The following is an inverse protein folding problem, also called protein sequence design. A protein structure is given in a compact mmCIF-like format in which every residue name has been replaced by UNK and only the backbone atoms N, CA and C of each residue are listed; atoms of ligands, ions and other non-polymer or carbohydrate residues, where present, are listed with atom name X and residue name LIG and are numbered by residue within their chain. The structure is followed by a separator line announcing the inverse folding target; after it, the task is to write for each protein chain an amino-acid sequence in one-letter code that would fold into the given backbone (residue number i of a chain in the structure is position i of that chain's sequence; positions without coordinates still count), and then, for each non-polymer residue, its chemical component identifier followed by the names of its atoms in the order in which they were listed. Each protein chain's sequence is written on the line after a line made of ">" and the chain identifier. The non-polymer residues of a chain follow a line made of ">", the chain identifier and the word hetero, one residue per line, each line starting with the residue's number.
data_IF_194757584949
#
_entry.id   IF_194757584949
#
_cell.length_a   1.000
_cell.length_b   1.000
_cell.length_c   1.000
_cell.angle_alpha   90.00
_cell.angle_beta   90.00
_cell.angle_gamma   90.00
#
_symmetry.space_group_name_H-M   'P 1'
#
loop_
_entity.id
_entity.type
_entity.pdbx_description
1 polymer ?
#
# COMPACT_ATOMS: atom_id res chain seq x y z
N UNK A 1 -15.86 0.95 11.24
CA UNK A 1 -14.14 0.17 11.42
C UNK A 1 -13.32 1.07 11.94
N UNK A 2 -12.31 0.40 12.93
CA UNK A 2 -10.72 1.45 13.00
C UNK A 2 -9.93 0.95 12.30
N UNK A 3 -9.36 1.97 12.45
CA UNK A 3 -8.14 2.04 11.42
C UNK A 3 -6.68 1.71 12.47
N UNK A 4 -5.83 0.98 11.37
CA UNK A 4 -4.67 0.93 11.98
C UNK A 4 -3.51 1.86 11.75
N UNK A 5 -3.10 2.67 12.14
CA UNK A 5 -1.47 4.14 11.74
C UNK A 5 -0.59 2.90 11.69
N UNK A 6 0.27 3.41 10.27
CA UNK A 6 1.44 2.94 9.81
C UNK A 6 2.08 4.25 10.30
N UNK A 7 3.22 3.91 11.45
CA UNK A 7 4.60 5.07 11.84
C UNK A 7 5.60 4.34 10.75
N UNK A 8 5.78 4.67 10.09
CA UNK A 8 7.42 4.90 9.40
C UNK A 8 8.77 5.52 9.78
N UNK A 9 9.82 5.02 9.88
CA UNK A 9 10.65 5.61 10.08
C UNK A 9 11.93 4.95 8.85
N UNK A 10 12.83 6.01 9.21
CA UNK A 10 14.32 5.48 8.19
C UNK A 10 14.94 4.21 9.52
N UNK A 11 15.54 3.62 8.80
CA UNK A 11 16.19 2.39 9.62
C UNK A 11 17.99 2.61 8.90
N UNK A 12 19.20 2.53 9.51
CA UNK A 12 20.27 2.54 8.99
C UNK A 12 20.72 0.77 8.88
N UNK A 13 19.92 0.06 8.99
CA UNK A 13 20.22 -1.49 8.70
C UNK A 13 19.23 -1.94 8.00
N UNK A 14 19.49 -2.84 6.93
CA UNK A 14 18.29 -3.84 6.29
C UNK A 14 17.34 -3.88 7.45
N UNK A 15 15.95 -3.81 7.00
CA UNK A 15 14.70 -4.76 7.37
C UNK A 15 14.90 -6.16 7.44
N UNK A 16 14.80 -7.06 8.18
CA UNK A 16 14.87 -8.29 8.02
C UNK A 16 13.55 -9.00 6.91
N UNK A 17 13.59 -10.05 6.01
CA UNK A 17 12.92 -10.55 5.41
C UNK A 17 11.57 -10.71 6.29
N UNK A 18 10.41 -10.83 5.16
CA UNK A 18 9.29 -10.56 5.63
C UNK A 18 8.78 -9.36 6.50
N UNK A 19 9.56 -8.46 6.63
CA UNK A 19 8.82 -7.21 8.09
C UNK A 19 8.21 -6.30 6.63
N UNK A 20 7.16 -5.63 7.69
CA UNK A 20 6.36 -4.63 7.26
C UNK A 20 7.22 -3.57 7.32
N UNK A 21 7.18 -2.70 5.96
CA UNK A 21 7.32 -1.47 5.20
C UNK A 21 6.85 -1.04 4.21
N UNK A 22 7.11 0.31 4.50
CA UNK A 22 7.18 0.97 2.71
C UNK A 22 8.33 1.41 1.73
N UNK A 23 8.38 1.29 0.73
CA UNK A 23 8.90 1.59 -0.22
C UNK A 23 10.33 0.15 -0.30
N UNK A 24 11.24 0.83 -0.82
CA UNK A 24 12.47 -0.45 -0.66
C UNK A 24 12.28 -1.52 -2.08
N UNK A 25 12.62 -2.57 -1.96
CA UNK A 25 12.09 -3.16 -2.54
C UNK A 25 11.78 -4.27 -1.99
N UNK A 26 10.35 -5.19 -2.53
CA UNK A 26 9.79 -6.45 -1.88
C UNK A 26 10.71 -7.52 -1.35
N UNK A 27 9.99 -7.91 -0.32
CA UNK A 27 10.30 -9.55 -0.51
C UNK A 27 9.84 -10.69 -1.06
N UNK A 28 10.46 -11.09 -1.65
CA UNK A 28 9.17 -12.07 -2.72
C UNK A 28 9.29 -13.19 -2.40
N UNK A 29 8.48 -14.47 -3.02
CA UNK A 29 7.94 -15.91 -2.80
C UNK A 29 8.39 -15.97 -4.68
N UNK A 30 8.93 -17.73 -4.78
CA UNK A 30 8.93 -18.32 -5.44
C UNK A 30 7.57 -18.45 -6.55
N UNK A 31 7.90 -18.11 -7.78
CA UNK A 31 6.88 -17.82 -8.57
C UNK A 31 6.36 -16.54 -8.40
N UNK A 32 6.66 -15.44 -7.77
CA UNK A 32 6.37 -14.28 -7.74
C UNK A 32 6.34 -13.70 -8.95
N UNK A 33 5.15 -12.93 -9.92
CA UNK A 33 5.51 -12.12 -10.95
C UNK A 33 4.90 -10.60 -10.72
N UNK A 34 6.32 -10.03 -11.63
CA UNK A 34 6.31 -8.61 -10.85
C UNK A 34 4.90 -7.93 -11.84
N UNK A 35 4.08 -6.90 -11.19
CA UNK A 35 2.92 -6.55 -11.72
C UNK A 35 2.90 -4.96 -12.45
N UNK A 36 2.58 -5.53 -13.45
CA UNK A 36 2.77 -4.66 -14.81
C UNK A 36 1.87 -3.59 -15.18
N UNK A 37 1.48 -2.33 -15.93
CA UNK A 37 0.79 -1.68 -16.67
C UNK A 37 1.10 -1.68 -17.91
N UNK A 38 -0.09 -1.91 -18.95
CA UNK A 38 -0.21 -1.15 -20.36
C UNK A 38 -0.25 -0.07 -20.70
N UNK A 39 0.58 0.68 -21.51
CA UNK A 39 0.18 1.96 -21.80
C UNK A 39 0.78 2.23 -23.48
N UNK A 40 -0.10 2.54 -24.22
CA UNK A 40 0.32 2.44 -25.87
C UNK A 40 1.12 1.18 -26.57
N UNK A 41 0.91 0.03 -25.70
CA UNK A 41 1.13 -1.28 -26.61
C UNK A 41 2.43 -1.23 -25.68
N UNK A 42 3.18 -0.76 -25.09
CA UNK A 42 4.57 -1.24 -24.31
C UNK A 42 3.83 -1.62 -22.67
N UNK A 43 4.85 -2.76 -21.94
CA UNK A 43 4.17 -3.26 -20.66
C UNK A 43 5.29 -2.43 -19.53
N UNK A 44 4.66 -1.92 -18.43
CA UNK A 44 6.00 -1.00 -17.43
C UNK A 44 5.55 -1.32 -16.04
N UNK A 45 6.15 -1.78 -15.57
CA UNK A 45 6.40 -2.27 -13.86
C UNK A 45 5.76 -0.89 -13.30
N UNK A 46 4.95 -1.76 -12.71
CA UNK A 46 4.34 -0.90 -11.59
C UNK A 46 5.03 -0.89 -10.39
N UNK A 47 5.41 0.48 -9.45
CA UNK A 47 6.34 0.74 -8.55
C UNK A 47 6.00 0.27 -7.46
N UNK A 48 6.56 -0.60 -6.76
CA UNK A 48 6.23 -0.81 -5.71
C UNK A 48 6.23 -0.07 -4.19
N UNK A 49 4.88 0.08 -3.62
CA UNK A 49 4.47 0.91 -2.14
C UNK A 49 4.85 0.46 -1.01
N UNK A 50 4.73 -0.72 -0.98
CA UNK A 50 5.04 -1.77 0.56
C UNK A 50 4.48 -2.99 0.91
N UNK A 51 5.00 -3.36 1.65
CA UNK A 51 4.77 -4.72 2.11
C UNK A 51 4.15 -4.96 3.56
N UNK A 52 2.78 -5.58 4.00
CA UNK A 52 2.32 -5.56 5.06
C UNK A 52 2.55 -7.15 5.77
N UNK A 53 3.24 -7.39 6.90
CA UNK A 53 3.47 -8.53 7.41
C UNK A 53 2.09 -8.71 7.64
N UNK A 54 0.99 -9.66 7.85
CA UNK A 54 -0.23 -9.69 8.60
C UNK A 54 -0.55 -10.11 10.04
N UNK A 55 0.76 -11.22 10.45
CA UNK A 55 1.01 -11.86 11.45
C UNK A 55 1.44 -10.47 12.38
N UNK A 56 1.70 -9.29 12.20
CA UNK A 56 1.93 -8.37 12.86
C UNK A 56 0.63 -7.26 12.47
N UNK A 57 0.02 -7.09 11.83
CA UNK A 57 -1.21 -6.15 11.57
C UNK A 57 -2.39 -6.81 11.90
N UNK A 58 -2.78 -7.86 12.06
CA UNK A 58 -3.88 -8.52 12.84
C UNK A 58 -3.97 -8.01 14.24
N UNK A 59 -2.57 -7.87 14.85
CA UNK A 59 -2.93 -8.03 16.26
C UNK A 59 -3.68 -6.52 16.55
N UNK A 60 -3.51 -5.61 15.88
CA UNK A 60 -4.47 -4.49 15.95
C UNK A 60 -5.81 -4.26 15.55
N UNK A 61 -5.63 -5.36 14.14
CA UNK A 61 -7.41 -5.55 13.75
C UNK A 61 -7.96 -6.30 14.46
N UNK A 62 -9.05 -5.03 14.59
CA UNK A 62 -10.39 -5.23 15.91
C UNK A 62 -11.45 -6.10 15.27
N UNK A 63 -11.87 -5.89 14.47
CA UNK A 63 -12.69 -6.20 13.10
C UNK A 63 -12.59 -7.92 12.83
N UNK A 64 -11.52 -8.34 12.91
CA UNK A 64 -10.47 -9.51 11.84
C UNK A 64 -11.42 -9.80 10.76
N UNK A 65 -10.93 -8.55 9.48
CA UNK A 65 -11.36 -8.67 8.58
C UNK A 65 -9.96 -9.14 7.46
N UNK A 66 -8.93 -8.63 8.10
CA UNK A 66 -7.64 -9.37 7.43
C UNK A 66 -7.55 -10.55 7.84
N UNK A 67 -6.39 -11.40 6.63
CA UNK A 67 -5.73 -12.92 7.11
C UNK A 67 -5.03 -12.82 7.81
N UNK A 68 -5.20 -14.07 8.67
CA UNK A 68 -4.66 -13.60 9.72
C UNK A 68 -2.74 -14.14 9.84
N UNK A 69 -2.28 -14.21 8.82
CA UNK A 69 -1.30 -14.82 8.16
C UNK A 69 -0.89 -14.24 6.81
N UNK A 70 0.34 -14.35 6.50
CA UNK A 70 1.17 -14.34 5.29
C UNK A 70 1.22 -12.59 4.90
N UNK A 71 1.37 -12.34 3.34
CA UNK A 71 1.96 -10.86 3.31
C UNK A 71 1.24 -10.34 2.37
N UNK A 72 0.44 -8.63 2.34
CA UNK A 72 0.16 -7.81 1.49
C UNK A 72 1.52 -7.36 0.75
N UNK A 73 1.25 -7.53 -0.60
CA UNK A 73 1.83 -5.92 -1.27
C UNK A 73 1.19 -5.38 -2.15
N UNK A 74 1.72 -3.44 -1.85
CA UNK A 74 0.99 -2.88 -2.67
C UNK A 74 1.66 -2.31 -3.81
N UNK A 75 1.51 -2.23 -5.15
CA UNK A 75 1.75 -1.63 -6.34
C UNK A 75 0.99 -0.76 -6.41
N UNK A 76 1.37 0.67 -7.53
CA UNK A 76 0.87 1.98 -7.85
C UNK A 76 1.41 2.05 -8.72
N UNK A 77 0.72 2.49 -10.12
CA UNK A 77 1.88 3.49 -10.83
C UNK A 77 2.24 4.81 -10.30
N UNK A 78 3.18 4.95 -9.88
CA UNK A 78 3.76 6.03 -9.18
C UNK A 78 4.67 7.26 -10.46
N UNK A 79 4.37 6.85 -11.52
CA UNK A 79 5.20 7.76 -12.19
C UNK A 79 3.86 8.30 -13.18
N UNK A 80 2.92 7.84 -13.38
CA UNK A 80 1.26 8.66 -14.10
C UNK A 80 0.78 9.36 -13.11
N UNK A 81 0.46 8.78 -11.61
CA UNK A 81 -0.09 8.83 -10.80
C UNK A 81 -1.47 8.92 -10.80
N UNK A 82 -2.07 7.91 -11.54
CA UNK A 82 -3.79 7.48 -11.79
C UNK A 82 -4.41 7.93 -10.53
N UNK A 83 -5.63 8.99 -10.80
CA UNK A 83 -6.45 9.28 -9.31
C UNK A 83 -7.81 8.39 -9.34
N UNK A 84 -8.71 8.04 -10.87
CA UNK A 84 -10.08 7.40 -11.28
C UNK A 84 -9.81 6.20 -10.64
N UNK A 85 -10.71 5.69 -9.63
CA UNK A 85 -11.03 3.80 -9.60
C UNK A 85 -11.50 3.45 -10.70
N UNK A 86 -11.60 4.20 -12.00
CA UNK A 86 -12.17 3.53 -12.91
C UNK A 86 -10.99 2.57 -13.92
N UNK A 87 -9.40 3.46 -14.10
CA UNK A 87 -8.34 2.82 -14.12
C UNK A 87 -8.17 1.58 -13.03
N UNK A 88 -8.56 0.12 -13.85
CA UNK A 88 -8.15 -0.75 -12.62
C UNK A 88 -6.75 -1.55 -12.98
N UNK A 89 -6.30 -0.65 -13.86
CA UNK A 89 -4.51 -1.40 -14.08
C UNK A 89 -3.73 -0.29 -13.44
N UNK A 90 -4.19 0.34 -12.20
CA UNK A 90 -3.07 1.68 -12.27
C UNK A 90 -2.83 1.08 -10.95
N UNK A 91 -2.82 -0.36 -10.19
CA UNK A 91 -2.64 -0.82 -8.91
C UNK A 91 -2.84 -2.20 -9.24
N UNK A 92 -2.01 -2.66 -8.18
CA UNK A 92 -2.54 -4.36 -7.78
C UNK A 92 -1.82 -4.70 -6.47
N UNK A 93 -2.60 -5.55 -5.87
CA UNK A 93 -2.71 -5.65 -4.10
C UNK A 93 -2.12 -7.54 -4.69
N UNK A 94 -0.98 -8.01 -3.85
CA UNK A 94 -1.14 -9.28 -4.17
C UNK A 94 -1.05 -9.95 -2.94
N UNK A 95 -1.79 -10.87 -2.23
CA UNK A 95 -1.61 -11.44 -1.01
C UNK A 95 -1.01 -13.10 -1.30
N UNK A 96 -0.19 -13.30 -0.81
CA UNK A 96 0.65 -14.70 -0.54
C UNK A 96 0.75 -15.20 1.07
N UNK A 97 -0.14 -15.96 0.87
CA UNK A 97 -0.50 -16.80 2.42
C UNK A 97 0.33 -17.14 3.29
N UNK A 98 1.82 -17.58 2.95
CA UNK A 98 3.09 -18.01 3.56
C UNK A 98 4.01 -16.58 3.62
N UNK A 99 4.79 -16.65 5.07
CA UNK A 99 5.30 -16.19 5.37
C UNK A 99 7.13 -16.45 5.13
N UNK A 100 7.53 -17.83 5.20
CA UNK A 100 8.41 -19.02 5.55
C UNK A 100 9.04 -19.41 4.65
N UNK A 101 9.10 -18.38 3.21
CA UNK A 101 9.92 -18.76 2.27
C UNK A 101 9.77 -17.53 0.83
N UNK A 102 10.10 -16.58 2.10
CA UNK A 102 10.30 -15.47 1.37
C UNK A 102 11.88 -15.00 1.18
N UNK A 103 12.26 -13.96 -0.01
CA UNK A 103 13.60 -13.72 0.13
C UNK A 103 13.74 -12.47 -0.44
N UNK A 104 14.51 -11.78 -0.13
CA UNK A 104 14.85 -10.74 -0.71
C UNK A 104 15.58 -10.39 -1.75
N UNK A 105 14.83 -9.53 -2.51
CA UNK A 105 15.59 -9.30 -4.23
C UNK A 105 16.39 -7.64 -4.25
N UNK A 106 17.31 -7.14 -5.18
CA UNK A 106 17.23 -6.23 -5.79
C UNK A 106 16.57 -5.59 -6.74
N UNK A 107 16.44 -4.30 -6.97
CA UNK A 107 15.41 -3.70 -7.96
C UNK A 107 16.78 -2.60 -8.26
N UNK A 108 17.17 -3.10 -9.20
CA UNK A 108 18.14 -2.18 -9.56
C UNK A 108 17.81 -2.43 -11.35
N UNK A 109 18.37 -1.04 -12.07
CA UNK A 109 18.57 -0.98 -13.54
C UNK A 109 19.66 -2.21 -14.46
N UNK A 110 19.87 -1.95 -15.60
CA UNK A 110 21.07 -2.68 -16.57
C UNK A 110 22.15 -2.33 -16.00
N UNK A 111 22.54 -1.04 -15.41
CA UNK A 111 23.76 -0.55 -14.80
C UNK A 111 23.93 -1.21 -13.57
N UNK A 112 23.03 -1.52 -12.54
CA UNK A 112 23.02 -1.86 -11.47
C UNK A 112 22.65 -0.94 -10.40
N UNK A 113 21.92 0.31 -11.11
CA UNK A 113 21.72 1.26 -9.79
C UNK A 113 20.49 1.06 -9.08
N UNK A 114 20.36 1.06 -8.12
CA UNK A 114 19.13 1.15 -7.72
C UNK A 114 18.27 2.04 -7.57
N UNK A 115 16.71 0.96 -8.19
CA UNK A 115 15.62 2.10 -8.39
C UNK A 115 14.28 2.30 -7.42
N UNK A 116 14.89 1.62 -6.51
CA UNK A 116 13.55 1.43 -5.15
C UNK A 116 14.17 3.10 -4.30
N UNK A 117 13.01 3.32 -4.23
CA UNK A 117 13.15 4.48 -2.61
C UNK A 117 13.76 3.77 -1.59
N UNK A 118 14.46 4.37 -0.30
CA UNK A 118 14.67 3.88 0.06
C UNK A 118 13.76 3.61 1.23
N UNK A 119 14.24 2.16 2.14
CA UNK A 119 13.03 1.16 2.74
C UNK A 119 12.52 2.22 3.78
N UNK A 120 11.58 2.22 4.56
CA UNK A 120 11.08 2.62 5.52
C UNK A 120 10.06 1.09 6.58
N UNK A 121 10.60 1.04 7.47
CA UNK A 121 10.18 0.57 8.82
C UNK A 121 9.00 0.88 8.81
N UNK A 122 8.09 -0.01 9.38
CA UNK A 122 6.19 0.24 9.38
C UNK A 122 6.56 -0.26 11.18
N UNK A 123 5.75 0.41 11.81
CA UNK A 123 5.20 -0.16 13.34
C UNK A 123 3.36 0.63 13.47
N UNK A 124 2.56 -0.73 13.85
CA UNK A 124 1.73 -0.67 13.58
C UNK A 124 1.07 -0.43 15.18
N UNK A 125 -0.21 0.83 15.09
CA UNK A 125 -0.76 1.73 15.81
C UNK A 125 -2.23 1.29 15.71
N UNK A 126 -2.66 1.17 16.78
CA UNK A 126 -4.50 1.35 16.94
C UNK A 126 -4.94 2.86 16.74
N UNK A 127 -5.79 3.14 16.15
CA UNK A 127 -6.04 4.22 16.14
C UNK A 127 -8.08 4.24 16.20
N UNK A 128 -8.86 5.16 17.16
CA UNK A 128 -9.93 4.76 17.27
C UNK A 128 -10.59 6.02 15.64
N UNK A 129 -11.52 5.47 15.33
CA UNK A 129 -12.39 6.06 14.33
C UNK A 129 -12.78 7.36 14.81
N UNK A 130 -12.18 8.47 13.74
CA UNK A 130 -12.57 9.99 13.82
C UNK A 130 -11.56 10.99 14.66
N UNK A 131 -10.44 10.20 14.87
CA UNK A 131 -9.65 10.92 15.37
C UNK A 131 -8.11 10.83 14.84
N UNK A 132 -7.50 11.40 14.08
CA UNK A 132 -6.14 12.04 13.53
C UNK A 132 -6.09 13.15 14.12
N UNK A 133 -4.83 13.47 15.08
CA UNK A 133 -5.32 14.88 15.89
C UNK A 133 -4.18 15.86 15.88
N UNK A 134 -2.69 14.83 14.54
CA UNK A 134 -1.72 15.50 14.30
C UNK A 134 -1.04 15.97 12.83
N UNK A 135 -0.69 16.76 12.76
CA UNK A 135 -0.39 17.44 11.42
C UNK A 135 0.57 16.57 10.43
N UNK A 136 1.01 14.76 11.30
CA UNK A 136 1.93 14.13 10.42
C UNK A 136 1.43 13.28 9.70
N UNK A 137 1.86 12.83 8.61
CA UNK A 137 1.74 11.75 7.76
C UNK A 137 0.92 10.77 8.31
N UNK A 138 0.10 10.01 7.35
CA UNK A 138 -1.03 9.45 8.22
C UNK A 138 -1.07 8.64 7.16
N UNK A 139 -0.01 7.33 7.15
CA UNK A 139 -0.66 5.89 6.31
C UNK A 139 -1.35 5.08 7.15
N UNK A 140 -2.63 4.47 6.46
CA UNK A 140 -3.55 3.95 7.32
C UNK A 140 -3.19 2.16 6.93
N UNK A 141 -3.93 1.58 7.47
CA UNK A 141 -4.75 -0.20 6.74
C UNK A 141 -5.84 -0.11 7.31
N UNK A 142 -7.22 -0.35 6.46
CA UNK A 142 -8.45 -0.45 6.95
C UNK A 142 -8.76 1.11 7.45
N UNK A 143 -9.89 1.07 7.74
CA UNK A 143 -10.79 2.15 8.42
C UNK A 143 -11.76 3.15 7.31
N UNK A 144 -11.84 4.15 7.30
CA UNK A 144 -12.02 5.58 6.32
C UNK A 144 -10.18 6.33 6.62
N UNK A 145 -11.11 7.07 4.86
CA UNK A 145 -9.76 8.22 5.02
C UNK A 145 -9.31 9.09 5.73
N UNK A 146 -8.07 9.29 5.81
CA UNK A 146 -7.86 10.40 7.11
C UNK A 146 -8.24 11.84 6.59
N UNK A 147 -8.41 12.10 5.43
CA UNK A 147 -9.21 12.95 4.39
C UNK A 147 -10.37 12.82 4.13
N UNK A 148 -11.39 13.75 4.03
CA UNK A 148 -12.63 13.90 3.34
C UNK A 148 -12.35 14.73 2.70
N UNK A 149 -12.76 14.84 1.01
CA UNK A 149 -12.93 16.39 0.23
C UNK A 149 -14.87 16.26 -0.23
N UNK A 150 -15.34 15.27 0.09
CA UNK A 150 -16.94 15.24 0.06
C UNK A 150 -17.34 14.74 -1.67
N UNK A 151 -16.32 14.28 -2.37
CA UNK A 151 -16.61 13.76 -3.59
C UNK A 151 -16.19 12.26 -3.36
N UNK A 152 -16.95 11.09 -3.73
CA UNK A 152 -17.71 9.83 -3.96
C UNK A 152 -17.49 9.41 -5.25
N UNK A 153 -17.08 8.40 -5.66
CA UNK A 153 -17.09 7.51 -7.13
C UNK A 153 -18.49 6.27 -6.97
N UNK A 154 -19.42 6.32 -7.14
CA UNK A 154 -20.21 5.58 -7.15
C UNK A 154 -19.36 3.92 -8.02
N UNK A 155 -18.63 3.81 -8.19
CA UNK A 155 -18.09 2.64 -8.56
C UNK A 155 -17.35 1.84 -7.89
N UNK A 156 -17.35 3.03 -6.51
CA UNK A 156 -16.69 2.05 -5.04
C UNK A 156 -18.09 1.84 -4.30
N UNK A 157 -19.04 1.92 -4.68
CA UNK A 157 -19.99 1.69 -3.51
C UNK A 157 -20.18 0.32 -2.70
N UNK A 158 -19.90 -0.07 -1.78
CA UNK A 158 -20.30 -1.06 -1.38
C UNK A 158 -18.45 -1.17 -1.02
N UNK A 159 -17.40 -0.96 -1.58
CA UNK A 159 -16.47 -1.58 -1.30
C UNK A 159 -15.43 -0.27 0.22
N UNK A 160 -15.00 -0.67 0.67
CA UNK A 160 -13.64 -0.42 1.81
C UNK A 160 -12.52 0.17 1.55
N UNK A 161 -11.71 1.19 2.17
CA UNK A 161 -10.38 1.59 2.18
C UNK A 161 -9.76 0.20 2.62
N UNK A 162 -8.47 -0.53 1.98
CA UNK A 162 -7.65 -1.15 2.84
C UNK A 162 -5.88 -0.33 3.07
N UNK A 163 -5.93 0.43 2.32
CA UNK A 163 -4.82 0.92 2.61
C UNK A 163 -5.01 2.52 2.21
N UNK A 164 -3.75 3.27 2.95
CA UNK A 164 -4.37 4.25 2.55
C UNK A 164 -2.32 5.06 2.46
N UNK A 165 -1.78 5.74 1.50
CA UNK A 165 -0.40 6.35 1.79
C UNK A 165 -0.96 7.76 1.67
N UNK A 166 0.09 8.60 2.55
CA UNK A 166 0.08 10.32 1.98
C UNK A 166 1.14 10.30 1.76
N UNK A 167 0.87 11.82 0.79
CA UNK A 167 2.08 12.70 0.58
C UNK A 167 2.82 12.97 1.45
N UNK A 168 4.19 12.83 1.14
CA UNK A 168 5.52 12.71 1.49
C UNK A 168 6.56 13.55 1.00
N UNK A 169 6.97 14.12 1.83
CA UNK A 169 8.11 14.59 1.50
C UNK A 169 9.33 14.64 2.61
N UNK A 170 10.34 13.72 2.39
CA UNK A 170 11.88 13.80 2.67
C UNK A 170 13.27 13.98 1.96
N UNK A 171 14.01 13.65 2.78
CA UNK A 171 15.51 14.11 2.00
C UNK A 171 15.68 13.30 1.01
N UNK A 172 14.91 11.87 1.19
CA UNK A 172 15.42 10.54 0.06
C UNK A 172 14.17 10.21 -0.87
N UNK A 173 12.82 10.76 -0.68
CA UNK A 173 11.36 10.78 -1.18
C UNK A 173 10.46 11.98 -0.90
N UNK A 174 10.13 12.02 -2.46
CA UNK A 174 8.95 13.09 -2.59
C UNK A 174 8.06 12.74 -3.46
N UNK A 175 6.74 12.21 -2.69
CA UNK A 175 6.01 11.73 -3.41
C UNK A 175 4.64 12.50 -3.03
N UNK A 176 3.75 13.23 -4.02
CA UNK A 176 2.46 14.09 -3.94
C UNK A 176 1.71 13.96 -4.56
N UNK A 177 0.38 13.15 -3.91
CA UNK A 177 -0.55 13.27 -4.58
C UNK A 177 -1.43 14.22 -4.83
N UNK A 178 -1.62 15.27 -5.42
CA UNK A 178 -2.46 16.12 -6.06
C UNK A 178 -2.36 17.46 -4.69
N UNK A 179 -2.41 18.10 -4.51
CA UNK A 179 -1.86 19.38 -3.69
C UNK A 179 -1.75 18.53 -2.07
N UNK A 180 -1.11 17.97 -1.96
CA UNK A 180 -0.61 16.90 -0.58
C UNK A 180 -2.04 15.78 -0.02
N UNK A 181 -2.46 15.58 -0.90
CA UNK A 181 -3.39 14.41 -1.23
C UNK A 181 -3.33 13.40 -0.32
N UNK A 182 -3.84 12.14 -0.31
CA UNK A 182 -4.08 10.81 -0.28
C UNK A 182 -4.35 9.73 -1.12
N UNK A 183 -3.23 9.10 -1.21
CA UNK A 183 -3.71 7.31 -2.13
C UNK A 183 -4.82 6.29 -1.41
N UNK A 184 -5.45 6.34 -1.25
CA UNK A 184 -6.63 5.49 -0.75
C UNK A 184 -6.52 3.76 -2.24
N UNK A 185 -6.40 2.82 -1.91
CA UNK A 185 -6.75 1.42 -2.06
C UNK A 185 -8.37 1.16 -1.61
N UNK A 186 -8.90 0.90 -2.06
CA UNK A 186 -10.13 -0.01 -1.80
C UNK A 186 -10.51 -1.51 -2.55
N UNK A 187 -11.30 -1.87 -1.68
CA UNK A 187 -11.56 -3.61 -2.12
C UNK A 187 -13.16 -3.24 -1.89
N UNK A 188 -13.76 -4.28 -2.52
CA UNK A 188 -14.75 -5.15 -2.30
C UNK A 188 -14.98 -5.48 -1.41
N UNK A 189 -16.22 -5.29 -0.05
CA UNK A 189 -16.57 -5.89 0.97
C UNK A 189 -16.78 -7.29 1.02
N UNK A 190 -17.21 -7.70 0.30
CA UNK A 190 -17.94 -9.35 -0.25
C UNK A 190 -16.17 -10.09 -0.87
N UNK A 191 -15.30 -9.67 -1.26
CA UNK A 191 -14.35 -10.10 -1.77
C UNK A 191 -13.22 -10.18 -0.65
N UNK A 192 -12.85 -8.86 0.05
CA UNK A 192 -12.20 -8.82 1.52
C UNK A 192 -12.79 -9.97 2.46
N UNK A 193 -13.89 -10.63 2.42
CA UNK A 193 -14.57 -11.12 3.50
C UNK A 193 -13.70 -13.33 3.05
N UNK A 194 -13.59 -12.94 1.77
CA UNK A 194 -13.26 -14.51 0.75
C UNK A 194 -11.80 -14.16 0.76
N UNK A 195 -11.21 -13.35 1.30
CA UNK A 195 -9.18 -12.94 1.04
C UNK A 195 -9.03 -13.04 -0.42
N UNK A 196 -9.61 -12.76 -0.83
CA UNK A 196 -9.51 -12.24 -2.39
C UNK A 196 -9.13 -10.80 -2.97
N UNK A 197 -7.87 -10.51 -2.94
CA UNK A 197 -7.57 -9.25 -3.03
C UNK A 197 -7.26 -9.22 -4.75
N UNK A 198 -8.21 -9.52 -5.19
CA UNK A 198 -7.23 -9.71 -7.47
C UNK A 198 -8.25 -8.22 -7.63
N UNK A 199 -9.09 -8.03 -7.02
CA UNK A 199 -10.00 -6.83 -7.69
C UNK A 199 -10.41 -5.19 -6.74
N UNK A 200 -8.66 -4.55 -6.59
CA UNK A 200 -8.21 -3.35 -5.75
C UNK A 200 -8.48 -2.32 -6.43
N UNK A 201 -9.26 -1.15 -6.21
CA UNK A 201 -9.11 0.12 -6.86
C UNK A 201 -8.22 1.43 -6.05
N UNK A 202 -8.15 2.14 -7.33
CA UNK A 202 -7.03 3.40 -5.95
C UNK A 202 -8.48 4.40 -6.77
N UNK A 203 -8.02 5.54 -5.14
CA UNK A 203 -8.14 6.74 -5.62
C UNK A 203 -7.81 8.07 -4.99
N UNK A 204 -7.26 9.29 -5.34
CA UNK A 204 -6.50 9.84 -4.34
C UNK A 204 -7.60 10.92 -4.31
N UNK A 205 -7.41 11.59 -2.76
CA UNK A 205 -8.24 12.52 -2.34
C UNK A 205 -7.55 13.42 -1.94
N UNK A 206 -7.99 14.90 -2.49
CA UNK A 206 -7.51 15.84 -2.22
C UNK A 206 -8.04 17.40 -2.02
N UNK A 207 -7.72 18.32 -1.20
CA UNK A 207 -8.85 19.76 -1.02
C UNK A 207 -8.71 20.41 -2.06
#
# INVERSE_FOLDING_TARGET
>A
MNSIRLKTSYVDEKLPVGASKLFGAPDIFDGFEWPTIEVDGEEYDLSFVGQINLAEATKFDKDGVLPKNGMLYFFYDLDEMPHDPSNESACRVIYHERDDDLHAISYVDEDGEDLSFREMKVEFQLVEAGFLADDSETHLLLGEPSMDNGFWYECLDGWQMLFQLDSMETDDICINFTDEGLLCFYIDKDKLKVQDFSDVRIMQIYT
#
